data_IF_907993242262
#
_entry.id   IF_907993242262
#
_cell.length_a   1.000
_cell.length_b   1.000
_cell.length_c   1.000
_cell.angle_alpha   90.00
_cell.angle_beta   90.00
_cell.angle_gamma   90.00
#
_symmetry.space_group_name_H-M   'P 1'
#
loop_
_entity.id
_entity.type
_entity.pdbx_description
1 polymer ?
#
# COMPACT_ATOMS: atom_id res chain seq x y z
N UNK A 1 -1.28 17.22 17.67
CA UNK A 1 -0.70 17.04 16.54
C UNK A 1 -1.94 16.88 15.64
N UNK A 2 -2.41 17.72 14.97
CA UNK A 2 -3.38 17.12 13.60
C UNK A 2 -3.19 16.58 13.11
N UNK A 3 -3.65 15.20 12.38
CA UNK A 3 -3.38 14.25 11.77
C UNK A 3 -4.26 14.62 10.16
N UNK A 4 -3.13 15.65 9.94
CA UNK A 4 -3.45 15.72 8.39
C UNK A 4 -3.12 14.72 7.93
N UNK A 5 -3.61 13.76 7.12
CA UNK A 5 -3.55 12.62 5.84
C UNK A 5 -2.46 12.72 4.80
N UNK A 6 -1.91 12.39 4.13
CA UNK A 6 -1.29 12.06 3.24
C UNK A 6 -2.35 12.65 2.07
N UNK A 7 -2.45 13.51 0.73
CA UNK A 7 -2.89 14.54 0.45
C UNK A 7 -1.86 13.90 -0.85
N UNK A 8 -3.02 13.25 -1.63
CA UNK A 8 -2.32 12.44 -3.35
C UNK A 8 -2.93 13.64 -4.12
N UNK A 9 -2.34 13.97 -5.33
CA UNK A 9 -2.65 14.32 -6.63
C UNK A 9 -2.56 13.50 -7.70
N UNK A 10 -4.20 13.39 -8.24
CA UNK A 10 -4.56 13.06 -9.89
C UNK A 10 -4.71 13.67 -10.17
N UNK A 11 -4.06 13.74 -11.58
CA UNK A 11 -4.19 15.12 -12.91
C UNK A 11 -3.65 14.24 -13.80
N UNK A 12 -4.07 15.36 -15.06
CA UNK A 12 -3.70 14.64 -16.44
C UNK A 12 -2.37 15.80 -16.87
N UNK A 13 -1.17 15.34 -16.98
CA UNK A 13 0.16 16.24 -17.77
C UNK A 13 -0.07 15.98 -19.58
N UNK A 14 -0.32 16.91 -20.05
CA UNK A 14 -0.34 16.49 -21.94
C UNK A 14 -0.90 15.51 -22.31
N UNK A 15 -2.06 15.08 -21.56
CA UNK A 15 -2.64 14.07 -22.08
C UNK A 15 -2.25 12.72 -21.34
N UNK A 16 -1.23 12.93 -20.28
CA UNK A 16 -0.63 11.68 -19.75
C UNK A 16 -1.51 11.63 -18.40
N UNK A 17 -2.60 10.32 -17.44
CA UNK A 17 -2.71 10.68 -16.02
C UNK A 17 -1.41 10.52 -15.34
N UNK A 18 -0.87 11.47 -14.54
CA UNK A 18 0.08 11.52 -13.63
C UNK A 18 -1.07 11.05 -11.66
N UNK A 19 0.02 10.01 -11.10
CA UNK A 19 -0.40 10.56 -9.71
C UNK A 19 0.89 10.39 -8.79
N UNK A 20 1.05 11.46 -7.73
CA UNK A 20 2.20 11.60 -6.94
C UNK A 20 0.89 11.89 -5.67
N UNK A 21 2.39 12.76 -4.34
CA UNK A 21 2.05 13.22 -3.15
C UNK A 21 1.55 14.63 -3.17
N UNK A 22 0.45 15.29 -2.81
CA UNK A 22 0.30 16.51 -3.10
C UNK A 22 0.98 17.13 -1.40
N UNK A 23 1.91 18.54 -2.01
CA UNK A 23 2.23 19.27 -1.47
C UNK A 23 2.08 20.49 -1.48
N UNK A 24 1.77 21.63 -0.47
CA UNK A 24 1.10 22.92 -0.14
C UNK A 24 2.02 23.87 0.17
N UNK A 25 2.45 24.64 -0.46
CA UNK A 25 3.67 25.75 -0.78
C UNK A 25 3.38 26.60 0.42
N UNK A 26 3.89 27.49 1.00
CA UNK A 26 4.10 28.70 2.30
C UNK A 26 3.05 29.51 1.26
N UNK A 27 3.57 30.01 0.13
CA UNK A 27 2.56 30.72 -0.57
C UNK A 27 1.49 30.33 -1.34
N UNK A 28 0.49 28.70 -0.98
CA UNK A 28 -0.81 28.83 -1.54
C UNK A 28 -0.16 27.62 -3.12
N UNK A 29 1.00 27.50 -3.40
CA UNK A 29 1.23 26.82 -4.42
C UNK A 29 1.17 25.46 -4.17
N UNK A 30 0.48 24.59 -5.22
CA UNK A 30 0.56 23.37 -5.01
C UNK A 30 0.98 22.34 -6.01
N UNK A 31 2.10 21.74 -5.29
CA UNK A 31 2.89 20.70 -5.97
C UNK A 31 2.42 19.42 -5.58
N UNK A 32 2.91 18.91 -6.76
CA UNK A 32 2.64 17.57 -6.59
C UNK A 32 4.29 16.43 -7.10
N UNK A 33 4.40 15.76 -6.20
CA UNK A 33 6.24 15.05 -5.96
C UNK A 33 5.41 13.53 -6.56
N UNK A 34 5.90 13.50 -8.13
CA UNK A 34 6.11 12.36 -8.18
C UNK A 34 6.92 11.36 -8.08
N UNK A 35 6.99 10.31 -7.64
CA UNK A 35 8.09 9.38 -6.95
C UNK A 35 8.65 7.94 -8.36
N UNK A 36 9.60 7.69 -8.54
CA UNK A 36 9.88 6.71 -9.83
C UNK A 36 10.84 5.37 -9.03
N UNK A 37 10.28 4.71 -9.38
CA UNK A 37 10.94 3.09 -8.86
C UNK A 37 12.01 3.06 -8.55
N UNK A 38 13.44 4.17 -8.97
CA UNK A 38 14.96 4.28 -9.00
C UNK A 38 14.82 4.71 -8.22
N UNK A 39 13.94 6.02 -6.98
CA UNK A 39 14.01 6.41 -5.90
C UNK A 39 14.37 7.82 -6.56
N UNK A 40 14.19 7.93 -7.85
CA UNK A 40 14.09 9.92 -8.07
C UNK A 40 12.32 10.43 -8.22
N UNK A 41 12.44 11.17 -8.52
CA UNK A 41 11.29 12.37 -8.54
C UNK A 41 11.02 13.98 -8.94
N UNK A 42 10.26 13.24 -9.87
CA UNK A 42 10.02 14.74 -9.98
C UNK A 42 8.82 16.02 -9.14
N UNK A 43 9.18 16.81 -9.16
CA UNK A 43 8.24 17.78 -8.31
C UNK A 43 7.19 18.67 -9.45
N UNK A 44 6.32 18.51 -9.71
CA UNK A 44 5.27 19.13 -10.55
C UNK A 44 4.47 20.38 -9.83
N UNK A 45 4.18 21.63 -10.46
CA UNK A 45 3.81 22.28 -10.34
C UNK A 45 2.13 22.24 -10.44
N UNK A 46 0.81 21.91 -9.37
CA UNK A 46 -0.24 21.40 -10.37
C UNK A 46 -1.38 22.36 -10.10
N UNK A 47 -1.15 23.27 -8.70
CA UNK A 47 -1.88 24.78 -8.94
C UNK A 47 -1.12 25.64 -8.33
N UNK A 48 -1.88 27.08 -8.59
CA UNK A 48 -1.26 28.42 -8.66
C UNK A 48 -1.75 28.83 -7.19
N UNK A 49 -1.14 29.76 -6.46
CA UNK A 49 -1.77 30.51 -4.85
C UNK A 49 -3.16 30.78 -5.63
N UNK A 50 -3.32 31.31 -6.80
CA UNK A 50 -4.63 31.77 -7.24
C UNK A 50 -6.16 31.00 -7.66
N UNK A 51 -5.44 29.91 -7.70
CA UNK A 51 -6.14 28.77 -7.86
C UNK A 51 -6.37 28.10 -9.49
N UNK A 52 -5.35 28.65 -10.02
CA UNK A 52 -5.26 28.68 -11.56
C UNK A 52 -4.65 27.14 -11.73
N UNK A 53 -4.34 26.66 -12.49
CA UNK A 53 -4.07 25.72 -13.32
C UNK A 53 -2.79 25.90 -14.03
N UNK A 54 -1.69 25.41 -13.93
CA UNK A 54 -0.46 25.65 -14.87
C UNK A 54 -0.93 25.31 -16.29
N UNK A 55 -0.47 25.83 -17.62
CA UNK A 55 -0.58 25.27 -18.66
C UNK A 55 -0.11 23.52 -18.91
N UNK A 56 -0.84 23.24 -19.50
CA UNK A 56 -0.08 21.12 -19.91
C UNK A 56 -1.03 20.55 -18.63
N UNK A 57 -1.60 21.38 -17.28
CA UNK A 57 -2.40 20.37 -16.29
C UNK A 57 -4.31 20.68 -16.05
N UNK A 58 -4.56 19.49 -16.24
CA UNK A 58 -5.89 19.20 -15.98
C UNK A 58 -6.45 18.57 -15.16
N UNK A 59 -8.15 18.42 -15.08
CA UNK A 59 -8.27 17.44 -14.48
C UNK A 59 -7.79 17.07 -12.88
N UNK A 60 -7.15 17.58 -11.91
CA UNK A 60 -6.78 18.03 -10.86
C UNK A 60 -7.38 17.72 -9.92
N UNK A 61 -7.58 16.28 -9.27
CA UNK A 61 -8.29 15.31 -8.58
C UNK A 61 -7.42 15.64 -7.01
N UNK A 62 -7.38 15.94 -5.76
CA UNK A 62 -6.92 15.80 -4.35
C UNK A 62 -7.58 14.79 -3.68
N UNK A 63 -6.92 13.85 -3.71
CA UNK A 63 -7.29 12.32 -2.98
C UNK A 63 -6.98 12.41 -1.08
N UNK A 64 -7.19 12.58 -0.32
CA UNK A 64 -7.40 12.28 1.05
C UNK A 64 -7.10 10.34 1.41
N UNK A 65 -5.42 10.23 1.61
CA UNK A 65 -5.19 9.32 2.03
C UNK A 65 -4.95 8.86 3.43
N UNK A 66 -5.85 8.07 3.93
CA UNK A 66 -5.82 7.98 5.50
C UNK A 66 -4.01 7.24 5.56
N UNK A 67 -3.54 7.86 6.65
CA UNK A 67 -2.00 7.49 6.82
C UNK A 67 -1.95 6.91 8.15
N UNK A 68 -3.06 6.33 8.65
CA UNK A 68 -3.10 5.48 9.58
C UNK A 68 -3.73 4.26 8.95
N UNK A 69 -3.32 3.42 8.97
CA UNK A 69 -3.86 1.82 8.96
C UNK A 69 -3.87 2.15 10.16
N UNK A 70 -5.16 2.24 10.73
CA UNK A 70 -5.25 1.84 12.53
C UNK A 70 -4.88 0.41 12.12
N UNK A 71 -4.35 -0.77 12.43
CA UNK A 71 -4.21 -2.36 12.60
C UNK A 71 -5.87 -2.70 13.57
N UNK A 72 -6.97 -1.17 13.65
CA UNK A 72 -7.86 -1.71 14.25
C UNK A 72 -9.18 -1.40 13.81
N UNK A 73 -9.29 -1.51 12.56
CA UNK A 73 -10.46 -0.88 11.25
C UNK A 73 -10.76 -1.57 10.41
N UNK A 74 -9.75 -2.40 9.90
CA UNK A 74 -10.33 -3.80 9.48
C UNK A 74 -11.63 -3.95 9.84
N UNK A 75 -12.28 -4.15 9.62
CA UNK A 75 -13.87 -5.05 10.24
C UNK A 75 -13.27 -6.53 10.33
N UNK A 76 -12.99 -6.68 11.28
CA UNK A 76 -12.65 -8.37 11.81
C UNK A 76 -13.80 -9.04 10.73
N UNK A 77 -13.38 -9.15 9.43
CA UNK A 77 -14.06 -10.47 8.83
C UNK A 77 -13.84 -11.30 9.73
N UNK A 78 -14.47 -11.79 10.93
CA UNK A 78 -14.24 -12.61 11.96
C UNK A 78 -13.42 -13.88 11.00
N UNK A 79 -12.16 -14.17 10.94
CA UNK A 79 -11.51 -15.26 10.72
C UNK A 79 -12.08 -16.65 10.70
N UNK A 80 -12.83 -17.19 9.70
CA UNK A 80 -13.54 -18.05 9.75
C UNK A 80 -13.01 -19.08 10.52
N UNK A 81 -13.42 -19.51 11.46
CA UNK A 81 -12.73 -20.55 12.32
C UNK A 81 -12.20 -21.68 11.68
N UNK A 82 -12.25 -22.16 10.05
CA UNK A 82 -11.31 -23.00 9.25
C UNK A 82 -10.38 -22.11 8.48
N UNK A 83 -9.95 -20.32 8.47
CA UNK A 83 -9.26 -19.81 8.23
C UNK A 83 -7.99 -19.98 9.01
N UNK A 84 -8.56 -20.08 10.43
CA UNK A 84 -8.16 -19.80 12.08
C UNK A 84 -7.16 -21.41 12.14
N UNK A 85 -7.90 -22.07 11.79
CA UNK A 85 -7.31 -23.45 11.94
C UNK A 85 -5.98 -23.72 10.87
N UNK A 86 -6.49 -23.38 9.69
CA UNK A 86 -5.24 -23.32 8.85
C UNK A 86 -4.30 -22.82 9.01
N UNK A 87 -3.75 -21.32 9.37
CA UNK A 87 -2.62 -20.92 10.35
C UNK A 87 -1.83 -21.64 11.37
N UNK A 88 -3.20 -22.25 12.65
CA UNK A 88 -2.65 -22.88 13.82
C UNK A 88 -1.63 -23.95 12.83
N UNK A 89 -2.19 -25.06 11.90
CA UNK A 89 -1.71 -25.73 11.38
C UNK A 89 -0.20 -25.50 10.49
N UNK A 90 -0.49 -24.65 10.33
CA UNK A 90 0.71 -23.76 9.21
C UNK A 90 1.92 -23.55 10.49
N UNK A 91 1.32 -23.31 11.43
CA UNK A 91 2.40 -22.61 12.58
C UNK A 91 2.90 -23.74 13.58
N UNK A 92 2.23 -24.83 13.66
CA UNK A 92 2.91 -25.88 13.63
C UNK A 92 3.58 -26.90 13.22
N UNK A 93 3.38 -26.45 11.92
CA UNK A 93 4.56 -26.99 10.95
C UNK A 93 6.15 -26.71 10.94
N UNK A 94 6.12 -25.16 11.49
CA UNK A 94 7.15 -24.01 11.31
C UNK A 94 7.53 -24.51 12.58
N UNK A 95 7.10 -24.40 13.85
CA UNK A 95 7.24 -24.26 15.65
C UNK A 95 8.16 -26.19 14.96
N UNK A 96 7.51 -27.29 14.88
CA UNK A 96 8.09 -28.17 14.53
C UNK A 96 9.53 -28.58 14.39
N UNK A 97 9.46 -27.77 12.70
CA UNK A 97 11.15 -27.64 12.17
C UNK A 97 12.27 -26.52 13.00
N UNK A 98 11.82 -25.83 13.32
CA UNK A 98 11.89 -24.73 14.40
C UNK A 98 12.72 -25.56 15.45
N UNK A 99 11.88 -26.19 16.08
CA UNK A 99 12.17 -27.02 17.07
C UNK A 99 13.08 -28.34 16.70
N UNK A 100 13.73 -28.42 15.39
CA UNK A 100 14.48 -29.72 14.95
C UNK A 100 13.74 -31.23 14.83
N UNK A 101 12.24 -30.57 15.15
CA UNK A 101 11.54 -32.15 14.90
C UNK A 101 11.67 -32.91 13.63
N UNK A 102 11.09 -31.82 12.65
CA UNK A 102 11.20 -32.21 11.32
C UNK A 102 12.23 -31.72 10.23
N UNK A 103 12.72 -31.99 9.89
CA UNK A 103 13.81 -31.52 8.80
C UNK A 103 13.48 -31.09 7.30
N UNK A 104 14.28 -30.39 6.80
CA UNK A 104 13.59 -28.76 5.73
C UNK A 104 12.86 -29.98 4.60
N UNK A 105 12.89 -30.74 4.38
CA UNK A 105 12.37 -31.76 2.74
C UNK A 105 11.00 -31.90 3.56
N UNK A 106 11.42 -32.31 4.83
CA UNK A 106 9.71 -33.23 5.56
C UNK A 106 9.06 -32.07 5.70
N UNK A 107 9.46 -30.73 6.80
CA UNK A 107 8.71 -29.24 6.70
C UNK A 107 7.98 -28.95 5.62
N UNK A 108 8.87 -28.77 4.66
CA UNK A 108 8.77 -28.18 3.46
C UNK A 108 7.18 -28.84 2.48
N UNK A 109 7.17 -30.32 2.41
CA UNK A 109 6.49 -30.93 1.99
C UNK A 109 5.24 -31.26 2.42
N UNK A 110 5.55 -30.77 4.27
CA UNK A 110 4.10 -31.12 4.94
C UNK A 110 3.24 -29.66 4.65
N UNK A 111 4.06 -28.31 4.62
CA UNK A 111 3.86 -27.12 4.23
C UNK A 111 3.05 -26.89 2.96
N UNK A 112 3.75 -27.71 1.91
CA UNK A 112 3.40 -27.55 0.56
C UNK A 112 2.24 -28.11 0.42
N UNK A 113 2.19 -29.45 0.84
CA UNK A 113 0.52 -30.13 0.80
C UNK A 113 -0.70 -29.12 1.56
N UNK A 114 -0.11 -29.08 2.44
CA UNK A 114 -1.12 -28.14 3.51
C UNK A 114 -1.70 -26.66 3.19
N UNK A 115 -1.11 -25.99 2.43
CA UNK A 115 -1.04 -24.67 1.97
C UNK A 115 -1.65 -25.29 0.01
N UNK A 116 -1.47 -26.15 -0.06
CA UNK A 116 -1.73 -26.26 -1.64
C UNK A 116 -2.25 -27.83 -1.78
N UNK A 117 -3.76 -28.17 -1.19
CA UNK A 117 -4.35 -29.37 -1.08
C UNK A 117 -4.73 -29.99 -2.30
N UNK A 118 -5.09 -28.61 -3.20
CA UNK A 118 -5.36 -29.28 -4.86
C UNK A 118 -4.23 -29.50 -5.71
N UNK A 119 -3.08 -29.49 -5.33
CA UNK A 119 -2.20 -29.55 -6.01
C UNK A 119 -1.38 -31.52 -6.08
N UNK A 120 -1.68 -31.65 -6.62
CA UNK A 120 -1.68 -33.40 -6.53
C UNK A 120 -1.47 -33.86 -7.84
#
# INVERSE_FOLDING_TARGET
>A
MDGQGLRMCRFTRDGIPELGEYLESVDGTGICKLTELDGGGEEVVVCLPDGTMPEGISDLELVRVPTRIEEGDAKTETMSDETAERMARTRFIVDEYTMGVLDEQEAGERLFRHLFPHWG
#
